data_IF_365752598905
#
_entry.id   IF_365752598905
#
_cell.length_a   1.000
_cell.length_b   1.000
_cell.length_c   1.000
_cell.angle_alpha   90.00
_cell.angle_beta   90.00
_cell.angle_gamma   90.00
#
_symmetry.space_group_name_H-M   'P 1'
#
loop_
_entity.id
_entity.type
_entity.pdbx_description
1 polymer ?
#
# COMPACT_ATOMS: atom_id res chain seq x y z
N UNK A 1 -0.41 4.83 14.96
CA UNK A 1 -0.67 4.13 15.89
C UNK A 1 -0.28 2.71 15.22
N UNK A 2 0.43 1.97 15.70
CA UNK A 2 1.02 0.87 15.52
C UNK A 2 -0.10 -0.47 15.62
N UNK A 3 -0.04 -1.12 14.45
CA UNK A 3 -1.20 -1.78 14.74
C UNK A 3 -0.74 -3.28 14.24
N UNK A 4 -0.97 -3.71 15.63
CA UNK A 4 -1.05 -5.55 15.76
C UNK A 4 0.54 -6.27 14.84
N UNK A 5 1.05 -6.88 15.76
CA UNK A 5 2.06 -7.48 15.25
C UNK A 5 1.53 -8.99 15.17
N UNK A 6 1.30 -8.95 13.62
CA UNK A 6 1.07 -10.55 13.26
C UNK A 6 2.34 -10.82 12.62
N UNK A 7 2.87 -12.43 12.57
CA UNK A 7 4.05 -13.10 12.27
C UNK A 7 5.43 -12.16 12.17
N UNK A 8 5.55 -12.07 13.49
CA UNK A 8 6.90 -10.62 13.89
C UNK A 8 6.94 -9.56 12.84
N UNK A 9 5.49 -8.89 12.50
CA UNK A 9 5.16 -7.86 11.92
C UNK A 9 4.86 -6.81 12.07
N UNK A 10 5.53 -5.65 12.10
CA UNK A 10 4.71 -4.24 13.01
C UNK A 10 3.92 -3.57 11.79
N UNK A 11 2.41 -3.60 11.26
CA UNK A 11 1.58 -3.15 10.26
C UNK A 11 2.00 -1.23 10.70
N UNK A 12 1.89 -0.21 9.79
CA UNK A 12 2.41 1.01 9.92
C UNK A 12 0.92 2.02 9.12
N UNK A 13 1.15 0.88 7.82
CA UNK A 13 0.34 1.87 7.30
C UNK A 13 -0.72 0.93 6.59
N UNK A 14 -2.19 1.19 6.24
CA UNK A 14 -2.82 0.60 5.35
C UNK A 14 -3.48 0.98 4.42
N UNK A 15 -3.47 0.70 2.59
CA UNK A 15 -4.42 0.82 2.02
C UNK A 15 -5.61 0.32 1.83
N UNK A 16 -6.60 0.97 2.95
CA UNK A 16 -8.17 0.32 2.85
C UNK A 16 -9.00 0.36 1.63
N UNK A 17 -8.93 1.38 0.93
CA UNK A 17 -9.54 1.37 -0.28
C UNK A 17 -8.88 0.64 -1.51
N UNK A 18 -7.84 0.19 -1.61
CA UNK A 18 -7.26 -0.39 -2.22
C UNK A 18 -8.40 -1.62 -2.96
N UNK A 19 -8.67 -2.42 -2.07
CA UNK A 19 -9.69 -3.67 -2.95
C UNK A 19 -10.96 -2.91 -2.99
N UNK A 20 -11.56 -1.72 -2.74
CA UNK A 20 -12.51 -0.93 -3.25
C UNK A 20 -12.54 -0.22 -4.43
N UNK A 21 -11.17 0.03 -4.96
CA UNK A 21 -10.90 0.93 -5.68
C UNK A 21 -10.48 0.12 -6.93
N UNK A 22 -9.79 -0.98 -6.40
CA UNK A 22 -8.92 -1.89 -7.80
C UNK A 22 -9.63 -3.77 -7.34
N UNK A 23 -9.34 -4.13 -9.02
CA UNK A 23 -9.35 -5.54 -8.41
C UNK A 23 -7.62 -6.20 -8.58
N UNK A 24 -7.36 -6.64 -7.52
CA UNK A 24 -6.01 -7.00 -7.09
C UNK A 24 -5.58 -8.61 -7.70
N UNK A 25 -4.88 -8.39 -8.84
CA UNK A 25 -4.26 -9.50 -9.57
C UNK A 25 -3.32 -10.21 -9.08
N UNK A 26 -2.42 -9.46 -8.46
CA UNK A 26 -0.78 -10.00 -7.73
C UNK A 26 -0.48 -9.35 -6.77
N UNK A 27 0.02 -9.93 -5.84
CA UNK A 27 0.88 -8.82 -4.67
C UNK A 27 2.15 -9.80 -4.38
N UNK A 28 2.78 -8.92 -4.14
CA UNK A 28 4.62 -9.31 -4.05
C UNK A 28 5.05 -8.11 -3.10
N UNK A 29 6.00 -8.64 -1.78
CA UNK A 29 6.73 -7.95 -0.84
C UNK A 29 8.25 -6.98 -1.49
N UNK A 30 7.81 -6.37 -1.27
CA UNK A 30 9.47 -5.55 -1.76
C UNK A 30 9.63 -4.34 -0.36
N UNK A 31 11.52 -4.41 -0.52
CA UNK A 31 11.85 -3.58 0.41
C UNK A 31 11.91 -2.20 0.40
N UNK A 32 11.79 -1.02 1.22
CA UNK A 32 11.34 0.11 1.19
C UNK A 32 12.36 1.11 1.58
N UNK A 33 13.31 2.17 0.87
CA UNK A 33 14.12 2.87 0.92
C UNK A 33 13.66 3.79 1.80
N UNK A 34 14.11 4.10 3.17
CA UNK A 34 13.56 5.15 4.15
C UNK A 34 14.67 6.46 4.60
N UNK A 35 14.05 7.44 4.85
CA UNK A 35 15.35 8.14 5.90
C UNK A 35 15.01 7.97 7.00
N UNK A 36 15.71 8.32 8.44
CA UNK A 36 15.49 7.76 9.41
C UNK A 36 14.67 8.53 10.11
N UNK A 37 14.36 9.94 9.78
CA UNK A 37 13.22 10.41 10.35
C UNK A 37 11.43 10.05 9.37
N UNK A 38 11.52 9.59 8.55
CA UNK A 38 10.61 8.92 7.61
C UNK A 38 10.06 7.39 9.08
N UNK A 39 11.49 6.60 9.22
CA UNK A 39 10.90 5.52 9.74
C UNK A 39 10.47 5.80 11.09
N UNK A 40 11.11 7.02 12.04
CA UNK A 40 10.07 7.45 13.21
C UNK A 40 9.19 7.93 13.12
N UNK A 41 8.31 8.64 12.03
CA UNK A 41 7.07 9.12 11.62
C UNK A 41 6.28 7.90 10.99
N UNK A 42 6.77 6.76 10.34
CA UNK A 42 5.67 5.89 10.29
C UNK A 42 5.59 5.01 11.54
N UNK A 43 6.51 4.66 12.52
CA UNK A 43 6.23 4.43 13.93
C UNK A 43 4.63 5.02 14.62
N UNK A 44 5.00 5.97 14.35
CA UNK A 44 4.22 7.04 15.39
C UNK A 44 2.38 6.81 14.53
N UNK A 45 2.36 6.48 13.51
CA UNK A 45 1.29 5.56 12.82
C UNK A 45 0.15 6.49 12.14
N UNK A 46 0.84 7.42 11.49
CA UNK A 46 -0.10 9.03 10.90
C UNK A 46 0.19 8.69 9.84
N UNK A 47 0.65 8.26 9.15
CA UNK A 47 1.36 8.32 7.17
C UNK A 47 -0.12 7.39 6.62
N UNK A 48 -0.04 8.04 5.33
CA UNK A 48 -1.14 7.34 4.27
C UNK A 48 -0.82 7.19 3.49
N UNK A 49 -0.87 5.72 3.18
CA UNK A 49 -0.50 5.37 1.69
C UNK A 49 -2.26 5.15 0.73
N UNK A 50 -3.18 5.61 1.15
CA UNK A 50 -4.58 5.45 0.20
C UNK A 50 -4.23 6.15 -0.95
N UNK A 51 -3.56 7.25 -1.30
CA UNK A 51 -3.27 8.06 -2.66
C UNK A 51 -2.15 7.54 -3.28
N UNK A 52 -1.38 6.82 -2.74
CA UNK A 52 0.27 6.31 -3.29
C UNK A 52 -0.38 5.33 -4.29
N UNK A 53 0.60 5.52 -5.46
CA UNK A 53 1.31 4.19 -6.32
C UNK A 53 2.44 4.00 -6.51
N UNK A 54 2.57 3.03 -7.27
CA UNK A 54 3.86 2.42 -7.85
C UNK A 54 4.20 2.87 -9.00
N UNK A 55 5.17 3.54 -9.29
CA UNK A 55 5.52 4.24 -10.62
C UNK A 55 7.10 3.93 -10.85
N UNK A 56 7.53 3.66 -11.91
CA UNK A 56 8.89 3.10 -13.16
C UNK A 56 9.13 4.66 -13.44
N UNK A 57 10.93 4.47 -13.27
CA UNK A 57 11.36 6.04 -13.63
C UNK A 57 13.15 5.59 -13.36
N UNK A 58 14.05 5.62 -14.83
CA UNK A 58 14.81 4.66 -14.87
C UNK A 58 15.52 3.13 -14.96
N UNK A 59 14.35 2.60 -14.86
CA UNK A 59 14.41 1.10 -14.39
C UNK A 59 14.25 0.67 -13.07
N UNK A 60 13.74 1.26 -12.29
CA UNK A 60 13.61 1.47 -10.33
C UNK A 60 11.95 1.39 -10.49
N UNK A 61 11.56 1.10 -9.41
CA UNK A 61 10.47 1.59 -8.93
C UNK A 61 10.20 1.95 -7.66
N UNK A 62 9.63 3.34 -7.96
CA UNK A 62 9.26 3.92 -6.68
C UNK A 62 7.85 4.52 -6.48
N UNK A 63 7.72 4.64 -4.73
CA UNK A 63 6.86 4.67 -4.36
C UNK A 63 6.44 6.25 -4.27
N UNK A 64 5.29 6.99 -5.24
CA UNK A 64 5.01 7.83 -5.56
C UNK A 64 3.58 8.53 -4.52
N UNK A 65 3.51 9.76 -4.11
CA UNK A 65 2.39 10.36 -3.45
C UNK A 65 2.18 9.41 -2.13
N UNK A 66 3.23 9.05 -1.61
CA UNK A 66 2.63 8.34 -0.30
C UNK A 66 3.22 9.27 0.85
N UNK A 67 2.30 9.66 2.11
CA UNK A 67 2.27 11.07 2.95
C UNK A 67 3.07 10.01 4.29
N UNK A 68 4.10 10.39 4.58
CA UNK A 68 4.76 10.18 5.53
C UNK A 68 4.94 11.54 6.45
N UNK A 69 4.15 11.96 7.66
CA UNK A 69 4.29 13.38 8.28
C UNK A 69 6.16 13.92 8.71
N UNK A 70 6.27 14.95 8.63
CA UNK A 70 7.78 15.35 8.98
C UNK A 70 7.88 14.73 10.83
N UNK A 71 8.76 14.41 11.01
CA UNK A 71 9.16 13.47 12.62
C UNK A 71 9.23 14.94 13.30
N UNK A 72 8.15 15.17 14.71
CA UNK A 72 8.11 15.93 15.04
C UNK A 72 9.09 16.83 16.24
N UNK A 73 9.92 15.60 16.42
CA UNK A 73 11.21 15.73 16.97
C UNK A 73 12.39 16.16 15.99
N UNK A 74 11.68 15.97 15.18
CA UNK A 74 13.50 16.07 13.72
C UNK A 74 13.46 17.71 13.46
N UNK A 75 14.81 18.11 13.43
CA UNK A 75 15.27 19.50 13.17
C UNK A 75 15.59 20.01 11.73
N UNK A 76 16.37 21.02 11.65
CA UNK A 76 16.32 20.69 10.17
C UNK A 76 16.74 19.88 8.91
N UNK A 77 17.14 19.01 9.21
CA UNK A 77 17.02 17.32 8.20
C UNK A 77 15.60 16.36 7.99
N UNK A 78 14.34 17.44 8.22
CA UNK A 78 13.56 16.55 8.39
C UNK A 78 13.16 16.10 6.66
N UNK A 79 12.38 14.78 6.62
CA UNK A 79 12.07 14.90 4.84
C UNK A 79 10.84 15.72 4.64
N UNK A 80 10.68 15.71 3.14
CA UNK A 80 9.57 15.68 2.32
C UNK A 80 8.67 15.14 2.68
N UNK A 81 7.39 15.28 2.96
CA UNK A 81 6.07 14.32 3.29
C UNK A 81 5.79 13.38 2.22
N UNK A 82 5.62 14.15 1.28
CA UNK A 82 5.56 13.17 -0.34
C UNK A 82 7.15 12.76 -1.37
N UNK A 83 7.91 12.83 -0.23
CA UNK A 83 9.14 12.66 -1.00
C UNK A 83 9.03 11.09 -1.77
N UNK A 84 9.27 11.10 -2.98
CA UNK A 84 9.32 9.70 -3.27
C UNK A 84 10.09 8.86 -2.90
N UNK A 85 9.90 7.40 -2.81
CA UNK A 85 10.70 6.45 -1.88
C UNK A 85 10.89 5.08 -3.08
N UNK A 86 12.18 4.75 -3.19
CA UNK A 86 12.72 3.42 -3.63
C UNK A 86 11.73 2.57 -3.39
N UNK A 87 11.36 1.77 -3.94
CA UNK A 87 10.91 0.39 -3.80
C UNK A 87 12.01 -0.52 -4.16
N UNK A 88 12.52 -1.46 -3.38
CA UNK A 88 13.77 -2.72 -3.84
C UNK A 88 12.90 -4.03 -4.19
N UNK A 89 13.59 -4.00 -5.43
CA UNK A 89 12.78 -5.29 -5.92
C UNK A 89 14.07 -6.29 -6.90
N UNK A 90 13.73 -7.46 -6.94
CA UNK A 90 14.52 -7.92 -7.65
C UNK A 90 14.27 -7.64 -9.63
N UNK A 91 15.22 -7.57 -10.34
CA UNK A 91 15.11 -7.41 -11.76
C UNK A 91 13.90 -7.83 -11.91
N UNK A 92 13.55 -9.16 -11.99
CA UNK A 92 12.59 -9.87 -12.28
C UNK A 92 11.09 -9.42 -12.34
N UNK A 93 11.26 -9.35 -10.80
CA UNK A 93 10.08 -8.23 -10.50
C UNK A 93 9.71 -7.22 -11.00
N UNK A 94 10.68 -6.32 -11.04
CA UNK A 94 10.35 -5.00 -11.82
C UNK A 94 10.22 -4.80 -13.27
N UNK A 95 10.97 -5.79 -13.93
CA UNK A 95 10.55 -6.10 -15.56
C UNK A 95 8.91 -6.43 -15.94
N UNK A 96 8.09 -7.52 -14.39
CA UNK A 96 6.82 -7.50 -14.28
C UNK A 96 6.15 -6.61 -14.43
N UNK A 97 6.36 -5.96 -13.53
CA UNK A 97 5.84 -4.60 -13.15
C UNK A 97 5.66 -3.45 -14.24
N UNK A 98 6.95 -3.41 -14.66
CA UNK A 98 7.18 -2.25 -16.04
C UNK A 98 5.84 -2.99 -16.98
N UNK A 99 6.17 -4.10 -17.69
CA UNK A 99 5.15 -4.78 -18.65
C UNK A 99 3.74 -4.77 -18.53
N UNK A 100 3.47 -4.82 -17.01
CA UNK A 100 1.98 -4.68 -16.34
C UNK A 100 1.63 -3.05 -16.52
N UNK A 101 2.44 -2.26 -16.02
CA UNK A 101 2.09 -0.78 -15.82
C UNK A 101 1.89 -0.44 -17.55
N UNK A 102 2.27 -0.74 -18.62
CA UNK A 102 2.11 -0.25 -19.96
C UNK A 102 1.03 -0.99 -20.74
N UNK A 103 0.64 -1.65 -19.51
CA UNK A 103 -1.11 -2.17 -20.66
C UNK A 103 -2.50 -1.19 -19.97
N UNK A 104 -2.91 -1.19 -20.81
CA UNK A 104 -4.48 -0.34 -20.65
C UNK A 104 -4.93 -1.00 -19.23
N UNK A 105 -5.03 -0.26 -18.67
CA UNK A 105 -6.25 -0.01 -17.12
C UNK A 105 -5.39 -0.51 -16.21
N UNK A 106 -3.64 -1.11 -16.57
CA UNK A 106 -3.18 -1.85 -15.44
C UNK A 106 -2.17 -0.41 -14.64
N UNK A 107 -2.32 -0.92 -12.98
CA UNK A 107 -1.45 -0.23 -11.77
C UNK A 107 -0.77 -0.68 -10.94
N UNK A 108 -0.31 -0.63 -10.38
CA UNK A 108 0.70 -0.88 -9.05
C UNK A 108 0.47 -0.02 -8.00
N UNK A 109 -0.65 -0.66 -6.70
CA UNK A 109 -0.97 -0.09 -5.80
C UNK A 109 -0.13 -0.42 -4.41
N UNK A 110 0.36 0.18 -3.45
CA UNK A 110 0.49 0.14 -2.63
C UNK A 110 -0.59 -0.45 -1.55
N UNK A 111 -0.07 -1.93 -0.64
CA UNK A 111 -1.68 -2.03 0.33
C UNK A 111 -1.44 -2.33 1.38
N UNK A 112 0.20 -2.14 2.26
CA UNK A 112 0.31 -2.01 3.05
C UNK A 112 2.02 -1.74 3.23
N UNK A 113 2.33 -0.91 4.32
CA UNK A 113 3.68 -0.66 5.07
C UNK A 113 4.22 -1.15 6.36
N UNK A 114 4.73 -2.22 6.32
CA UNK A 114 5.04 -3.15 7.86
C UNK A 114 6.74 -2.88 8.40
N UNK A 115 7.11 -3.05 9.33
CA UNK A 115 8.29 -3.54 9.24
C UNK A 115 8.61 -4.91 10.18
N UNK A 116 9.61 -5.79 9.71
CA UNK A 116 9.72 -6.81 9.80
C UNK A 116 10.35 -7.12 10.97
N UNK A 117 10.90 -8.61 11.53
CA UNK A 117 11.17 -8.92 12.65
C UNK A 117 12.75 -8.23 12.88
N UNK A 118 13.45 -7.68 11.84
CA UNK A 118 15.00 -7.26 11.95
C UNK A 118 14.39 -5.83 12.18
N UNK A 119 13.53 -5.14 11.95
CA UNK A 119 13.04 -4.03 11.83
C UNK A 119 13.46 -3.31 10.66
N UNK A 120 13.00 -3.83 9.46
CA UNK A 120 13.24 -3.35 8.12
C UNK A 120 12.13 -2.86 7.46
N UNK A 121 12.02 -1.78 6.81
CA UNK A 121 10.90 -1.57 6.12
C UNK A 121 10.48 -1.85 5.00
N UNK A 122 9.39 -3.07 5.00
CA UNK A 122 8.70 -3.52 3.94
C UNK A 122 7.66 -2.84 3.34
N UNK A 123 7.19 -3.54 2.61
CA UNK A 123 5.77 -2.88 1.42
C UNK A 123 4.99 -4.10 0.82
N UNK A 124 4.17 -4.09 1.15
CA UNK A 124 3.05 -5.16 0.02
C UNK A 124 2.57 -4.51 -0.78
N UNK A 125 3.15 -4.21 -2.35
CA UNK A 125 2.29 -3.87 -3.67
C UNK A 125 1.65 -5.00 -4.29
N UNK A 126 0.52 -4.70 -5.11
CA UNK A 126 -0.27 -5.20 -5.84
C UNK A 126 -0.43 -4.62 -7.30
N UNK A 127 -0.42 -5.50 -8.30
CA UNK A 127 -0.67 -4.93 -9.44
C UNK A 127 -2.23 -5.24 -9.42
N UNK A 128 -3.11 -4.35 -9.73
CA UNK A 128 -4.18 -4.15 -9.75
C UNK A 128 -4.91 -3.70 -11.35
N UNK A 129 -6.14 -3.88 -11.43
CA UNK A 129 -6.88 -3.15 -12.65
C UNK A 129 -8.00 -2.41 -12.06
N UNK A 130 -7.78 -0.94 -12.69
CA UNK A 130 -8.96 0.04 -11.77
C UNK A 130 -10.50 -0.58 -12.13
N UNK A 131 -11.49 -0.48 -11.11
CA UNK A 131 -12.63 -0.63 -11.12
C UNK A 131 -13.51 0.71 -12.05
N UNK A 132 -14.56 0.18 -12.93
CA UNK A 132 -15.37 0.73 -13.35
C UNK A 132 -16.35 1.65 -12.09
N UNK A 133 -16.81 2.42 -12.45
CA UNK A 133 -18.28 3.15 -11.05
C UNK A 133 -19.33 1.84 -11.08
N UNK A 134 -19.68 1.14 -11.94
CA UNK A 134 -20.74 0.51 -11.75
C UNK A 134 -19.84 -1.32 -11.26
N UNK A 135 -18.82 -1.22 -11.49
CA UNK A 135 -17.98 -2.76 -10.35
C UNK A 135 -18.29 -2.44 -9.17
N UNK A 136 -17.66 -1.24 -8.55
CA UNK A 136 -18.15 -0.38 -7.77
C UNK A 136 -19.00 -0.88 -6.78
N UNK A 137 -20.38 -0.48 -7.67
CA UNK A 137 -21.80 -0.57 -6.71
C UNK A 137 -22.31 -1.91 -6.52
N UNK A 138 -21.74 -2.88 -8.13
CA UNK A 138 -22.05 -4.23 -7.92
C UNK A 138 -20.81 -4.99 -7.10
N UNK A 139 -19.82 -4.22 -6.41
CA UNK A 139 -19.41 -5.22 -5.31
C UNK A 139 -20.14 -4.52 -3.71
N UNK A 140 -20.58 -3.48 -3.49
CA UNK A 140 -21.43 -2.80 -2.40
C UNK A 140 -22.31 -3.66 -2.12
N UNK A 141 -23.51 -3.52 -3.19
CA UNK A 141 -24.33 -4.08 -3.50
C UNK A 141 -23.95 -6.01 -2.90
N UNK A 142 -23.63 -6.67 -3.40
CA UNK A 142 -23.10 -8.03 -2.97
C UNK A 142 -22.82 -8.35 -1.47
N UNK A 143 -21.69 -7.24 -1.25
CA UNK A 143 -21.44 -7.02 0.36
C UNK A 143 -22.90 -6.78 1.40
N UNK A 144 -23.77 -5.72 0.50
CA UNK A 144 -25.02 -5.72 1.91
C UNK A 144 -25.92 -7.14 1.81
N UNK A 145 -25.68 -7.93 0.49
CA UNK A 145 -26.72 -8.92 0.26
C UNK A 145 -26.21 -10.15 1.13
N UNK A 146 -24.74 -10.38 1.44
CA UNK A 146 -24.12 -11.16 1.92
C UNK A 146 -24.11 -10.74 3.95
N UNK A 147 -24.02 -9.10 3.92
CA UNK A 147 -24.36 -9.40 5.32
C UNK A 147 -25.92 -9.30 5.65
N UNK A 148 -27.00 -9.19 4.89
CA UNK A 148 -28.63 -9.34 5.18
C UNK A 148 -28.55 -10.35 5.32
N UNK A 149 -27.65 -11.09 4.41
CA UNK A 149 -27.94 -12.73 4.48
C UNK A 149 -27.53 -13.46 5.55
N UNK A 150 -26.18 -13.29 6.37
CA UNK A 150 -25.87 -13.35 7.42
C UNK A 150 -26.79 -13.37 8.32
N UNK A 151 -27.63 -12.42 8.62
CA UNK A 151 -28.37 -11.62 9.65
C UNK A 151 -29.27 -12.68 9.95
N UNK A 152 -29.63 -12.82 8.71
CA UNK A 152 -31.08 -13.79 8.57
C UNK A 152 -30.96 -15.08 8.90
N UNK A 153 -29.85 -15.66 8.29
CA UNK A 153 -29.35 -17.03 9.24
C UNK A 153 -29.49 -17.65 10.45
N UNK A 154 -28.20 -15.77 11.14
CA UNK A 154 -28.19 -15.78 12.74
C UNK A 154 -29.58 -15.79 13.63
N UNK A 155 -30.60 -15.33 13.12
CA UNK A 155 -31.81 -15.52 13.71
C UNK A 155 -32.82 -16.49 13.55
N UNK A 156 -32.09 -17.59 13.49
CA UNK A 156 -32.53 -18.91 13.36
C UNK A 156 -32.32 -19.84 15.06
#
# INVERSE_FOLDING_TARGET
>A
MVKKEELGRTVVAQNRKARHNYFIEETMEAGLVLKGTEVKSLRGGRSSIGEAYVAEDGGEAWLVNADIPEYASGNRNNHERKRPRKILLHKRQIKVLIGAIQREGRTVVPLEVYFNEQGRAKIQIALATGKKAHDKRHSIKERDWQRQRSRLLARR
#
